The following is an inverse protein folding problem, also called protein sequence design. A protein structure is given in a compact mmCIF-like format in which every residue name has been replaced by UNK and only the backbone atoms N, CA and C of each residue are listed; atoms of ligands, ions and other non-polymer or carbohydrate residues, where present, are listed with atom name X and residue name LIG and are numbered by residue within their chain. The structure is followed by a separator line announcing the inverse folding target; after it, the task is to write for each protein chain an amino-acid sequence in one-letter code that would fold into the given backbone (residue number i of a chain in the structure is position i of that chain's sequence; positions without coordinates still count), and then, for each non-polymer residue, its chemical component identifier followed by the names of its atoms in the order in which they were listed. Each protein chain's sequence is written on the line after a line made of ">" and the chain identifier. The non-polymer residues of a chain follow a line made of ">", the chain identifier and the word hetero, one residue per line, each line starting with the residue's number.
data_IF_805504164038
#
_entry.id   IF_805504164038
#
_cell.length_a   1.000
_cell.length_b   1.000
_cell.length_c   1.000
_cell.angle_alpha   90.00
_cell.angle_beta   90.00
_cell.angle_gamma   90.00
#
_symmetry.space_group_name_H-M   'P 1'
#
loop_
_entity.id
_entity.type
_entity.pdbx_description
1 polymer ?
#
# COMPACT_ATOMS: atom_id res chain seq x y z
N UNK A 1 4.93 -41.76 -22.29
CA UNK A 1 4.62 -39.93 -22.83
C UNK A 1 6.19 -40.41 -23.27
N UNK A 2 6.81 -40.34 -22.46
CA UNK A 2 8.73 -40.42 -23.28
C UNK A 2 8.65 -41.25 -24.58
N UNK A 3 8.31 -42.43 -24.14
CA UNK A 3 8.49 -43.39 -25.78
C UNK A 3 8.10 -42.28 -26.89
N UNK A 4 6.59 -41.95 -27.27
CA UNK A 4 6.33 -41.26 -28.30
C UNK A 4 7.26 -39.82 -28.01
N UNK A 5 7.58 -39.16 -27.62
CA UNK A 5 8.39 -37.71 -27.29
C UNK A 5 10.06 -38.49 -28.33
N UNK A 6 10.59 -39.77 -27.74
CA UNK A 6 11.86 -40.47 -28.39
C UNK A 6 11.58 -40.45 -29.81
N UNK A 7 10.54 -41.48 -30.17
CA UNK A 7 10.01 -41.73 -31.46
C UNK A 7 10.12 -40.54 -32.10
N UNK A 8 9.14 -39.82 -32.04
CA UNK A 8 8.64 -38.73 -32.89
C UNK A 8 9.00 -37.64 -32.71
N UNK A 9 10.26 -37.62 -31.68
CA UNK A 9 10.63 -35.63 -31.36
C UNK A 9 9.69 -35.57 -30.74
N UNK A 10 8.85 -35.16 -30.64
CA UNK A 10 7.44 -34.19 -30.06
C UNK A 10 6.52 -35.13 -29.77
N UNK A 11 5.49 -34.67 -28.69
CA UNK A 11 4.11 -34.88 -28.48
C UNK A 11 2.76 -33.90 -27.82
N UNK A 12 1.89 -34.02 -27.66
CA UNK A 12 0.97 -32.69 -27.28
C UNK A 12 0.57 -33.18 -25.86
N UNK A 13 0.69 -32.89 -25.08
CA UNK A 13 0.25 -33.02 -23.58
C UNK A 13 -1.08 -31.90 -22.84
N UNK A 14 -1.79 -32.21 -22.43
CA UNK A 14 -3.17 -31.16 -21.82
C UNK A 14 -2.34 -31.25 -20.70
N UNK A 15 -2.26 -29.41 -20.24
CA UNK A 15 -1.98 -29.17 -19.17
C UNK A 15 -3.17 -28.10 -19.02
N UNK A 16 -3.08 -28.35 -17.42
CA UNK A 16 -4.45 -27.02 -17.10
C UNK A 16 -5.53 -27.39 -17.92
N UNK A 17 -5.78 -28.53 -18.89
CA UNK A 17 -6.97 -28.38 -19.96
C UNK A 17 -7.06 -27.82 -21.04
N UNK A 18 -5.31 -27.29 -21.14
CA UNK A 18 -5.10 -26.94 -22.64
C UNK A 18 -4.01 -27.74 -23.61
N UNK A 19 -3.71 -27.95 -24.64
CA UNK A 19 -2.92 -28.51 -25.21
C UNK A 19 -1.56 -27.77 -25.51
N UNK A 20 -0.47 -28.49 -24.94
CA UNK A 20 0.58 -28.19 -25.10
C UNK A 20 1.72 -29.02 -25.97
N UNK A 21 2.26 -28.63 -27.07
CA UNK A 21 3.49 -29.48 -27.30
C UNK A 21 4.91 -29.55 -26.98
N UNK A 22 5.54 -30.87 -26.79
CA UNK A 22 6.49 -30.53 -25.72
C UNK A 22 7.10 -31.58 -26.56
N UNK A 23 9.00 -30.56 -27.23
CA UNK A 23 9.45 -31.73 -27.63
C UNK A 23 10.66 -32.51 -26.95
N UNK A 24 11.71 -33.30 -27.70
CA UNK A 24 12.45 -33.63 -27.14
C UNK A 24 13.39 -33.24 -26.29
N UNK A 25 13.76 -32.09 -26.83
CA UNK A 25 14.91 -31.35 -26.37
C UNK A 25 14.16 -30.56 -24.74
N UNK A 26 12.79 -30.23 -24.39
CA UNK A 26 12.19 -30.19 -22.99
C UNK A 26 12.50 -31.38 -22.03
N UNK A 27 12.21 -32.52 -22.52
CA UNK A 27 13.31 -33.88 -21.67
C UNK A 27 14.04 -33.61 -21.28
N UNK A 28 15.37 -33.64 -22.40
CA UNK A 28 16.37 -33.63 -22.44
C UNK A 28 16.89 -32.70 -21.71
N UNK A 29 16.42 -31.25 -21.67
CA UNK A 29 16.79 -30.58 -20.72
C UNK A 29 16.54 -30.93 -19.17
N UNK A 30 15.23 -31.22 -18.82
CA UNK A 30 14.86 -31.52 -17.84
C UNK A 30 15.73 -32.57 -16.73
N UNK A 31 16.36 -33.77 -17.54
CA UNK A 31 17.57 -34.96 -17.66
C UNK A 31 18.36 -33.87 -16.69
N UNK A 32 18.82 -32.93 -18.23
CA UNK A 32 20.38 -32.59 -17.40
C UNK A 32 20.13 -31.16 -16.52
N UNK A 33 19.25 -30.70 -15.76
CA UNK A 33 19.44 -30.27 -14.93
C UNK A 33 18.50 -30.69 -13.24
N UNK A 34 19.69 -30.73 -12.25
CA UNK A 34 18.98 -31.40 -11.09
C UNK A 34 18.72 -29.96 -10.23
N UNK A 35 17.13 -29.81 -9.82
CA UNK A 35 17.18 -28.38 -9.50
C UNK A 35 17.69 -28.67 -7.75
N UNK A 36 17.78 -29.90 -6.87
CA UNK A 36 18.35 -30.03 -5.77
C UNK A 36 19.84 -29.81 -5.86
N UNK A 37 20.34 -29.76 -6.47
CA UNK A 37 21.65 -29.80 -7.27
C UNK A 37 22.13 -28.55 -7.01
N UNK A 38 21.17 -27.63 -8.03
CA UNK A 38 21.69 -26.14 -7.71
C UNK A 38 21.53 -25.68 -7.11
N UNK A 39 20.10 -25.97 -6.20
CA UNK A 39 19.91 -24.92 -5.07
C UNK A 39 21.33 -25.05 -4.30
N UNK A 40 21.50 -26.10 -3.67
CA UNK A 40 22.84 -27.13 -3.05
C UNK A 40 23.88 -25.88 -3.59
N UNK A 41 23.77 -25.20 -4.66
CA UNK A 41 25.56 -24.22 -5.00
C UNK A 41 24.85 -23.19 -5.01
N UNK A 42 23.50 -22.56 -4.75
CA UNK A 42 23.00 -21.32 -5.25
C UNK A 42 23.85 -20.34 -4.12
N UNK A 43 24.23 -20.81 -2.94
CA UNK A 43 25.07 -19.75 -1.92
C UNK A 43 24.59 -18.21 -2.01
N UNK A 44 23.24 -18.26 -2.00
CA UNK A 44 22.35 -16.80 -1.90
C UNK A 44 20.88 -17.36 -0.65
N UNK A 45 21.06 -16.04 -0.08
CA UNK A 45 19.42 -16.25 0.40
C UNK A 45 18.02 -16.86 -0.43
N UNK A 46 17.36 -17.79 0.17
CA UNK A 46 16.44 -18.29 -0.07
C UNK A 46 15.30 -18.34 0.56
N UNK A 47 13.63 -17.76 0.22
CA UNK A 47 12.48 -17.63 0.76
C UNK A 47 11.75 -18.50 -0.17
N UNK A 48 11.50 -19.55 0.30
CA UNK A 48 10.06 -20.21 0.04
C UNK A 48 9.15 -20.19 0.56
N UNK A 49 7.98 -19.93 -0.33
CA UNK A 49 6.66 -20.29 0.11
C UNK A 49 5.94 -20.97 -0.30
N UNK A 50 4.77 -21.51 0.25
CA UNK A 50 4.10 -22.80 -0.38
C UNK A 50 3.09 -23.31 0.45
N UNK A 51 1.96 -23.86 -0.31
CA UNK A 51 0.67 -24.01 0.83
C UNK A 51 1.08 -25.69 0.94
N UNK A 52 0.48 -25.61 1.94
CA UNK A 52 0.42 -27.27 2.76
C UNK A 52 -0.86 -28.09 1.62
N UNK A 53 -2.20 -27.09 1.23
CA UNK A 53 -3.09 -27.53 0.63
C UNK A 53 -3.23 -27.74 -0.79
N UNK A 54 -1.73 -27.24 -1.16
CA UNK A 54 -1.65 -27.25 -2.88
C UNK A 54 -2.20 -28.91 -3.28
N UNK A 55 -2.62 -28.72 -4.04
CA UNK A 55 -3.20 -30.00 -5.11
C UNK A 55 -2.58 -30.07 -6.05
N UNK A 56 -1.76 -29.38 -6.99
CA UNK A 56 -0.60 -29.90 -7.90
C UNK A 56 0.44 -29.60 -7.61
N UNK A 57 1.18 -29.03 -6.42
CA UNK A 57 2.39 -29.76 -6.72
C UNK A 57 2.67 -29.74 -4.82
N UNK A 58 2.88 -30.74 -4.34
CA UNK A 58 3.24 -31.11 -2.71
C UNK A 58 4.16 -30.47 -2.16
N UNK A 59 3.57 -30.38 -1.09
CA UNK A 59 4.46 -29.82 -0.37
C UNK A 59 6.19 -30.42 -0.14
N UNK A 60 6.00 -31.63 0.04
CA UNK A 60 7.18 -31.92 0.21
C UNK A 60 8.21 -31.57 -0.95
N UNK A 61 7.90 -31.46 -2.04
CA UNK A 61 8.91 -30.59 -2.51
C UNK A 61 9.38 -29.13 -2.70
N UNK A 62 8.96 -28.04 -1.58
CA UNK A 62 9.40 -26.81 -1.16
C UNK A 62 10.28 -27.67 0.03
N UNK A 63 9.65 -28.70 0.89
CA UNK A 63 10.80 -29.21 1.96
C UNK A 63 12.00 -29.91 1.50
N UNK A 64 12.02 -30.56 -0.27
CA UNK A 64 13.06 -31.32 -0.05
C UNK A 64 14.45 -29.64 -0.96
N UNK A 65 13.57 -29.22 -1.60
CA UNK A 65 14.56 -27.48 -1.70
C UNK A 65 14.84 -26.96 -0.60
N UNK A 66 14.22 -26.59 0.65
CA UNK A 66 14.99 -25.95 1.34
C UNK A 66 15.89 -27.10 2.35
N UNK A 67 15.70 -28.27 2.35
CA UNK A 67 16.93 -29.32 3.09
C UNK A 67 17.88 -29.22 2.57
N UNK A 68 18.07 -28.89 0.94
CA UNK A 68 19.14 -29.17 0.25
C UNK A 68 19.96 -27.23 0.33
N UNK A 69 18.91 -26.27 0.65
CA UNK A 69 19.61 -25.18 0.30
C UNK A 69 20.51 -24.73 2.07
N UNK A 70 21.52 -24.01 1.49
CA UNK A 70 22.44 -23.54 2.92
C UNK A 70 21.79 -22.19 3.46
N UNK A 71 21.99 -21.91 4.63
CA UNK A 71 21.56 -20.45 4.88
C UNK A 71 22.25 -19.61 4.26
N UNK A 72 21.51 -18.25 4.79
CA UNK A 72 20.15 -18.33 4.81
C UNK A 72 19.26 -18.48 4.24
N UNK A 73 18.00 -19.33 4.59
CA UNK A 73 17.29 -19.68 3.64
C UNK A 73 15.83 -19.37 5.20
N UNK A 74 14.46 -19.41 4.25
CA UNK A 74 13.77 -18.97 5.05
C UNK A 74 12.30 -19.75 4.22
N UNK A 75 11.29 -19.91 5.30
CA UNK A 75 10.43 -20.93 4.55
C UNK A 75 8.98 -20.52 5.25
N UNK A 76 8.00 -19.88 4.33
CA UNK A 76 7.05 -19.58 4.92
C UNK A 76 5.80 -20.00 4.37
N UNK A 77 4.91 -21.19 5.13
CA UNK A 77 3.60 -21.75 4.80
C UNK A 77 2.13 -20.80 4.84
N UNK A 78 1.95 -21.09 3.20
CA UNK A 78 0.65 -20.46 2.58
C UNK A 78 -0.49 -21.02 3.34
N UNK A 79 -1.18 -21.35 4.32
CA UNK A 79 -2.10 -21.88 4.79
C UNK A 79 -3.39 -21.55 4.05
N UNK A 80 -3.85 -22.99 2.51
CA UNK A 80 -5.25 -22.46 2.50
C UNK A 80 -4.78 -21.81 1.52
N UNK A 81 -3.51 -20.99 0.59
CA UNK A 81 -3.53 -20.76 -0.75
C UNK A 81 -3.92 -21.77 -1.69
N UNK A 82 -4.15 -21.79 -3.07
CA UNK A 82 -4.29 -22.31 -4.06
C UNK A 82 -2.90 -22.47 -4.76
N UNK A 83 -2.63 -23.05 -5.58
CA UNK A 83 -1.20 -23.32 -6.44
C UNK A 83 -0.69 -21.90 -6.84
N UNK A 84 -2.03 -20.96 -7.55
CA UNK A 84 -1.82 -19.66 -8.86
C UNK A 84 -1.79 -18.02 -7.64
N UNK A 85 -2.41 -18.50 -5.80
CA UNK A 85 -1.85 -17.61 -5.22
C UNK A 85 -3.30 -16.27 -5.68
N UNK A 86 -4.61 -17.30 -6.29
CA UNK A 86 -5.49 -16.33 -6.75
C UNK A 86 -6.04 -15.26 -6.17
N UNK A 87 -6.47 -15.78 -4.76
CA UNK A 87 -6.79 -14.84 -3.57
C UNK A 87 -6.19 -13.92 -3.50
N UNK A 88 -6.96 -12.38 -3.13
CA UNK A 88 -5.75 -11.04 -3.10
C UNK A 88 -5.48 -11.16 -1.65
N UNK A 89 -5.79 -11.54 -1.15
CA UNK A 89 -5.28 -11.67 0.40
C UNK A 89 -4.13 -12.56 0.35
N UNK A 90 -4.20 -13.35 -0.37
CA UNK A 90 -3.01 -14.19 0.12
C UNK A 90 -1.88 -13.93 -0.90
N UNK A 91 -2.35 -12.85 -1.83
CA UNK A 91 -1.24 -12.43 -3.03
C UNK A 91 -0.69 -11.42 -2.48
N UNK A 92 -1.50 -10.22 -1.23
CA UNK A 92 -1.04 -9.21 -0.38
C UNK A 92 -0.21 -9.83 0.21
N UNK A 93 -0.53 -11.08 1.15
CA UNK A 93 -0.11 -11.46 2.39
C UNK A 93 1.98 -11.98 1.88
N UNK A 94 1.46 -12.55 0.56
CA UNK A 94 3.23 -12.93 -0.26
C UNK A 94 3.82 -11.59 -0.31
N UNK A 95 3.29 -10.91 -1.03
CA UNK A 95 3.77 -9.58 -1.42
C UNK A 95 4.68 -8.33 -0.13
N UNK A 96 3.52 -8.89 0.62
CA UNK A 96 4.22 -8.08 2.08
C UNK A 96 5.75 -8.83 2.76
N UNK A 97 5.42 -10.35 2.84
CA UNK A 97 6.25 -11.46 3.01
C UNK A 97 7.76 -11.28 2.59
N UNK A 98 7.50 -10.92 1.33
CA UNK A 98 8.49 -10.60 0.32
C UNK A 98 9.39 -9.42 0.68
N UNK A 99 8.74 -8.28 0.63
CA UNK A 99 9.16 -6.87 0.69
C UNK A 99 9.97 -7.15 1.91
N UNK A 100 9.39 -7.57 3.35
CA UNK A 100 9.69 -7.54 4.68
C UNK A 100 11.15 -8.04 4.44
N UNK A 101 11.05 -9.94 3.96
CA UNK A 101 12.06 -10.41 3.90
C UNK A 101 13.50 -10.12 2.97
N UNK A 102 13.09 -9.31 1.74
CA UNK A 102 14.07 -8.94 1.12
C UNK A 102 14.78 -7.51 1.32
N UNK A 103 14.50 -6.78 2.71
CA UNK A 103 15.13 -5.85 3.28
C UNK A 103 16.27 -6.24 3.99
N UNK A 104 16.53 -7.44 3.80
CA UNK A 104 17.40 -7.97 4.64
C UNK A 104 18.68 -8.33 3.99
N UNK A 105 18.34 -8.43 2.89
CA UNK A 105 19.16 -8.92 2.16
C UNK A 105 19.94 -8.03 0.55
N UNK A 106 19.20 -6.88 0.93
CA UNK A 106 19.43 -6.15 -0.54
C UNK A 106 18.82 -4.88 -0.21
N UNK A 107 20.11 -3.91 -0.27
CA UNK A 107 20.29 -2.62 0.09
C UNK A 107 18.78 -1.90 -1.03
N UNK A 108 17.92 -1.91 -0.75
CA UNK A 108 16.84 -1.46 -1.86
C UNK A 108 16.94 0.44 -1.43
N UNK A 109 17.90 0.74 -2.87
CA UNK A 109 17.81 2.01 -2.67
C UNK A 109 16.29 2.66 -3.27
N UNK A 110 16.42 3.41 -2.20
CA UNK A 110 14.52 3.53 -1.86
C UNK A 110 14.69 4.52 -3.24
N UNK A 111 14.00 4.69 -4.23
CA UNK A 111 13.24 5.67 -5.14
C UNK A 111 13.19 6.90 -4.88
N UNK A 112 14.22 7.37 -5.49
CA UNK A 112 14.47 9.26 -4.85
C UNK A 112 15.39 9.23 -3.97
N UNK A 113 16.97 7.90 -3.85
CA UNK A 113 17.96 8.78 -2.58
C UNK A 113 18.84 9.86 -3.44
N UNK A 114 18.89 10.07 -4.72
CA UNK A 114 19.79 11.14 -5.45
C UNK A 114 18.76 12.87 -5.25
N UNK A 115 17.52 12.59 -4.41
CA UNK A 115 17.17 13.67 -4.80
C UNK A 115 16.45 14.40 -3.82
N UNK A 116 16.62 14.20 -2.33
CA UNK A 116 16.17 14.75 -1.21
C UNK A 116 16.45 16.39 -0.73
N UNK A 117 15.62 17.22 -1.40
CA UNK A 117 15.28 18.60 -0.65
C UNK A 117 14.84 18.35 0.21
N UNK A 118 15.60 18.71 1.64
CA UNK A 118 15.41 18.45 2.78
C UNK A 118 14.59 19.45 3.51
N UNK A 119 14.44 20.58 2.99
CA UNK A 119 13.25 21.88 3.56
C UNK A 119 11.96 21.69 3.48
N UNK A 120 11.23 20.54 3.39
CA UNK A 120 9.73 20.70 3.05
C UNK A 120 9.59 19.05 2.90
N UNK A 121 8.11 18.67 1.82
CA UNK A 121 7.55 18.11 1.40
C UNK A 121 7.89 17.90 0.22
N UNK A 122 8.46 16.75 -0.49
CA UNK A 122 8.87 16.72 -1.43
C UNK A 122 7.96 15.18 -2.44
N UNK A 123 7.01 15.79 -3.82
CA UNK A 123 6.13 14.78 -3.94
C UNK A 123 7.00 14.85 -5.69
N UNK A 124 6.54 13.68 -6.36
CA UNK A 124 7.17 13.42 -7.52
C UNK A 124 6.55 11.88 -8.10
N UNK A 125 6.49 11.38 -9.72
CA UNK A 125 6.27 10.89 -9.83
C UNK A 125 6.88 10.30 -11.42
N UNK A 126 7.14 9.01 -11.37
CA UNK A 126 8.33 8.25 -12.35
C UNK A 126 7.26 8.35 -13.54
N UNK A 127 7.09 8.77 -14.77
CA UNK A 127 6.71 8.63 -15.95
C UNK A 127 6.69 7.62 -16.48
N UNK A 128 7.56 6.48 -16.38
CA UNK A 128 7.89 5.37 -17.00
C UNK A 128 7.06 4.33 -16.44
N UNK A 129 6.63 4.40 -15.22
CA UNK A 129 5.94 2.94 -14.24
C UNK A 129 4.76 3.02 -15.00
N UNK A 130 4.04 1.66 -15.15
CA UNK A 130 2.57 1.36 -14.95
C UNK A 130 1.77 1.54 -14.41
N UNK A 131 1.73 2.88 -13.37
CA UNK A 131 0.56 3.12 -12.70
C UNK A 131 0.19 4.44 -12.91
N UNK A 132 -0.15 5.02 -13.48
CA UNK A 132 -0.30 6.06 -13.82
C UNK A 132 -0.42 7.17 -12.70
N UNK A 133 -0.89 7.22 -12.09
CA UNK A 133 -1.47 7.98 -10.87
C UNK A 133 -0.69 8.12 -9.71
N UNK A 134 0.03 7.17 -9.30
CA UNK A 134 0.98 6.78 -8.29
C UNK A 134 1.81 7.73 -8.06
N UNK A 135 2.20 7.75 -7.19
CA UNK A 135 3.22 9.63 -6.46
C UNK A 135 4.20 9.32 -5.24
N UNK A 136 4.70 9.61 -5.28
CA UNK A 136 6.10 9.32 -4.07
C UNK A 136 5.70 10.87 -2.83
N UNK A 137 5.65 10.58 -2.11
CA UNK A 137 5.43 11.83 -1.29
C UNK A 137 6.71 11.39 0.00
N UNK A 138 7.79 12.58 -0.02
CA UNK A 138 8.83 11.95 1.22
C UNK A 138 8.98 13.59 1.93
N UNK A 139 9.25 13.32 2.96
CA UNK A 139 9.56 14.17 3.99
C UNK A 139 11.30 13.95 4.86
N UNK A 140 11.43 14.70 5.10
CA UNK A 140 12.83 14.45 5.84
C UNK A 140 13.05 12.56 7.14
N UNK A 141 11.87 12.38 7.34
CA UNK A 141 12.04 11.16 8.01
C UNK A 141 10.97 10.31 7.51
N UNK A 142 9.93 10.61 6.48
CA UNK A 142 8.46 9.77 6.58
C UNK A 142 8.33 9.74 5.15
N UNK A 143 7.89 8.71 4.67
CA UNK A 143 7.64 7.99 2.84
C UNK A 143 6.35 7.42 2.84
N UNK A 144 5.41 8.52 2.30
CA UNK A 144 3.92 7.54 1.84
C UNK A 144 3.61 8.11 0.13
N UNK A 145 2.72 7.23 0.20
CA UNK A 145 1.77 7.40 -1.52
C UNK A 145 0.70 8.13 -1.56
N UNK A 146 0.58 8.91 -2.76
CA UNK A 146 -0.51 9.63 -3.04
C UNK A 146 -1.03 8.46 -4.23
N UNK A 147 -1.96 8.80 -4.54
CA UNK A 147 -2.82 8.05 -5.74
C UNK A 147 -4.21 8.49 -6.04
N UNK A 148 -4.82 8.08 -7.35
CA UNK A 148 -5.92 8.59 -7.48
C UNK A 148 -7.08 7.10 -6.70
N UNK A 149 -8.06 7.28 -6.26
CA UNK A 149 -9.32 6.33 -6.32
C UNK A 149 -9.33 5.25 -7.63
N UNK A 150 -9.28 4.00 -7.50
CA UNK A 150 -9.51 2.57 -8.18
C UNK A 150 -10.64 3.24 -9.42
N UNK A 151 -11.66 4.06 -8.83
CA UNK A 151 -13.00 4.45 -9.89
C UNK A 151 -12.58 6.04 -10.36
N UNK A 152 -11.47 6.76 -10.10
CA UNK A 152 -11.20 7.84 -11.25
C UNK A 152 -9.43 6.91 -11.61
N UNK A 153 -9.28 5.89 -12.38
CA UNK A 153 -8.67 5.38 -12.65
C UNK A 153 -7.00 4.83 -11.95
N UNK A 154 -6.81 5.39 -10.91
CA UNK A 154 -5.95 4.88 -10.19
C UNK A 154 -5.87 3.65 -9.62
N UNK A 155 -4.72 3.10 -8.82
CA UNK A 155 -4.47 1.94 -8.48
C UNK A 155 -4.98 1.69 -6.87
N UNK A 156 -5.26 2.77 -6.14
CA UNK A 156 -5.76 3.07 -4.85
C UNK A 156 -4.31 2.25 -3.91
N UNK A 157 -3.21 2.63 -4.49
CA UNK A 157 -1.94 2.67 -3.45
C UNK A 157 -1.52 3.32 -2.70
N UNK A 158 -2.24 4.75 -2.47
CA UNK A 158 -2.27 5.63 -1.44
C UNK A 158 -3.51 6.36 -1.62
N UNK A 159 -3.06 7.53 -0.24
CA UNK A 159 -4.03 8.67 -0.43
C UNK A 159 -4.54 9.24 -1.16
N UNK A 160 -5.57 10.05 -1.84
CA UNK A 160 -5.98 10.60 -3.15
C UNK A 160 -5.75 12.14 -2.23
N UNK A 161 -5.84 12.77 -3.64
CA UNK A 161 -4.59 14.45 -2.97
C UNK A 161 -6.06 15.24 -1.86
N UNK A 162 -7.43 14.85 -1.87
CA UNK A 162 -8.44 15.17 -1.33
C UNK A 162 -8.29 14.62 0.06
N UNK A 163 -7.71 13.42 0.14
CA UNK A 163 -7.67 12.42 1.46
C UNK A 163 -6.71 13.07 2.11
N UNK A 164 -5.46 13.28 1.47
CA UNK A 164 -4.38 13.62 2.16
C UNK A 164 -4.61 15.17 2.93
N UNK A 165 -5.37 15.93 2.19
CA UNK A 165 -5.97 17.71 2.86
C UNK A 165 -6.90 17.15 4.40
N UNK A 166 -7.99 16.35 4.07
CA UNK A 166 -8.53 15.93 5.03
C UNK A 166 -7.74 15.04 6.42
N UNK A 167 -6.66 14.34 6.00
CA UNK A 167 -6.32 13.57 6.93
C UNK A 167 -5.33 14.69 7.74
N UNK A 168 -4.36 15.84 7.09
CA UNK A 168 -3.71 17.17 7.42
C UNK A 168 -4.53 17.54 8.62
N UNK A 169 -5.94 17.85 8.43
CA UNK A 169 -7.19 19.26 9.48
C UNK A 169 -7.36 17.80 9.73
N UNK A 170 -7.22 16.38 10.19
CA UNK A 170 -8.13 15.91 10.77
C UNK A 170 -6.72 15.56 11.88
N UNK A 171 -5.82 15.27 11.81
CA UNK A 171 -4.27 15.43 12.45
C UNK A 171 -4.00 16.38 13.41
N UNK A 172 -4.29 17.64 12.74
CA UNK A 172 -4.28 18.32 13.32
C UNK A 172 -5.02 19.27 14.40
N UNK A 173 -6.60 18.84 14.00
CA UNK A 173 -7.74 18.91 14.99
C UNK A 173 -7.68 18.11 16.38
N UNK A 174 -6.94 16.81 15.99
CA UNK A 174 -7.24 15.77 17.32
C UNK A 174 -5.96 15.87 18.29
N UNK A 175 -4.63 16.99 17.32
CA UNK A 175 -3.98 17.34 18.55
C UNK A 175 -4.38 18.19 19.01
N UNK A 176 -5.11 19.21 18.46
CA UNK A 176 -4.82 20.43 18.95
C UNK A 176 -6.44 20.15 20.60
N UNK A 177 -7.36 19.53 20.25
CA UNK A 177 -8.24 19.19 20.95
C UNK A 177 -7.14 18.38 22.24
N UNK A 178 -6.53 17.56 22.05
CA UNK A 178 -5.76 16.55 22.62
C UNK A 178 -4.71 17.50 23.83
N UNK A 179 -4.01 18.58 23.14
CA UNK A 179 -3.77 19.78 24.02
C UNK A 179 -4.53 20.88 24.83
N UNK A 180 -5.63 20.91 23.77
CA UNK A 180 -6.75 22.26 24.59
C UNK A 180 -6.70 21.19 26.18
N UNK A 181 -7.36 20.26 25.88
CA UNK A 181 -8.00 19.35 27.60
C UNK A 181 -6.46 19.07 28.30
N UNK A 182 -5.83 18.57 27.66
CA UNK A 182 -4.71 18.64 28.54
C UNK A 182 -4.40 19.62 29.98
N UNK A 183 -4.12 21.17 29.15
CA UNK A 183 -3.80 22.16 29.90
C UNK A 183 -5.09 22.50 30.68
N UNK A 184 -6.20 21.83 30.43
CA UNK A 184 -7.55 22.04 31.59
C UNK A 184 -7.63 21.10 32.38
N UNK A 185 -6.90 20.18 31.98
CA UNK A 185 -7.36 18.98 33.10
C UNK A 185 -8.07 18.21 32.65
N UNK A 186 -9.07 18.48 31.24
CA UNK A 186 -10.06 17.39 31.50
C UNK A 186 -10.06 16.11 31.18
N UNK A 187 -10.70 15.45 31.32
CA UNK A 187 -10.85 13.84 30.92
C UNK A 187 -11.32 13.18 29.92
N UNK A 188 -10.78 13.65 29.02
CA UNK A 188 -10.64 13.32 27.33
C UNK A 188 -9.87 12.41 27.49
N UNK A 189 -10.40 10.98 26.77
CA UNK A 189 -9.65 9.83 26.57
C UNK A 189 -9.32 9.47 25.16
N UNK A 190 -10.89 10.17 24.13
CA UNK A 190 -10.34 9.45 22.84
C UNK A 190 -11.03 10.47 22.12
N UNK A 191 -10.24 11.19 20.75
CA UNK A 191 -11.16 11.88 19.76
C UNK A 191 -11.18 11.16 18.43
N UNK A 192 -12.18 10.89 17.79
CA UNK A 192 -12.37 10.52 17.04
C UNK A 192 -12.44 12.17 15.76
N UNK A 193 -11.95 12.26 14.61
CA UNK A 193 -12.64 13.16 13.90
C UNK A 193 -12.98 12.68 12.41
N UNK A 194 -13.99 12.46 12.06
CA UNK A 194 -14.39 12.11 10.39
C UNK A 194 -14.70 13.24 9.55
N UNK A 195 -13.95 13.21 7.75
CA UNK A 195 -13.79 14.21 7.64
C UNK A 195 -14.22 13.92 6.04
N UNK A 196 -15.21 14.35 5.28
CA UNK A 196 -15.25 14.20 3.88
C UNK A 196 -15.59 15.29 2.89
N UNK A 197 -14.92 15.48 1.88
CA UNK A 197 -14.99 16.14 1.01
C UNK A 197 -16.29 15.82 -0.40
N UNK A 198 -16.64 17.42 -0.56
CA UNK A 198 -17.91 17.25 -1.57
C UNK A 198 -17.50 19.09 -2.35
N UNK A 199 -17.96 18.99 -3.15
CA UNK A 199 -18.60 19.99 -3.64
C UNK A 199 -20.33 19.81 -3.78
N UNK A 200 -20.43 21.39 -3.07
CA UNK A 200 -22.10 21.53 -3.25
C UNK A 200 -22.26 23.02 -3.41
N UNK A 201 -23.56 23.26 -3.93
CA UNK A 201 -23.94 24.70 -4.33
C UNK A 201 -24.10 25.59 -3.18
N UNK A 202 -23.85 26.79 -3.40
CA UNK A 202 -24.03 27.53 -2.29
C UNK A 202 -25.07 27.98 -1.71
N UNK A 203 -26.50 27.49 -1.95
CA UNK A 203 -27.88 26.97 -2.17
C UNK A 203 -28.15 26.05 -1.16
N UNK A 204 -27.45 25.15 -1.71
CA UNK A 204 -27.42 23.72 -0.41
C UNK A 204 -26.94 24.01 0.92
N UNK A 205 -26.16 25.00 1.25
CA UNK A 205 -25.00 25.54 2.61
C UNK A 205 -26.19 26.38 2.79
N UNK A 206 -27.13 27.09 2.37
CA UNK A 206 -27.83 28.24 3.17
C UNK A 206 -27.06 29.35 3.19
N UNK A 207 -26.10 29.51 2.85
CA UNK A 207 -25.20 31.09 2.66
C UNK A 207 -25.37 32.26 1.56
N UNK A 208 -25.80 33.29 2.15
CA UNK A 208 -25.86 34.40 1.70
C UNK A 208 -24.80 34.92 0.90
N UNK A 209 -24.05 34.17 0.18
CA UNK A 209 -22.65 34.29 -0.79
C UNK A 209 -23.47 34.98 -2.05
N UNK A 210 -22.56 36.18 -2.71
CA UNK A 210 -23.51 36.79 -3.65
C UNK A 210 -22.61 35.90 -4.99
N UNK A 211 -21.95 34.87 -4.80
CA UNK A 211 -21.52 34.17 -5.77
C UNK A 211 -22.11 32.84 -5.83
N UNK A 212 -23.11 32.78 -7.14
CA UNK A 212 -23.97 31.89 -7.66
C UNK A 212 -22.90 30.82 -8.20
N UNK A 213 -22.13 29.51 -7.30
CA UNK A 213 -21.42 28.46 -7.95
C UNK A 213 -21.29 27.34 -6.91
N UNK A 214 -20.59 26.10 -7.37
CA UNK A 214 -20.70 25.22 -6.62
C UNK A 214 -19.08 25.56 -5.33
N UNK A 215 -19.31 25.32 -4.51
CA UNK A 215 -18.58 25.54 -3.13
C UNK A 215 -17.47 24.63 -2.92
N UNK A 216 -16.60 24.21 -2.62
CA UNK A 216 -15.91 23.25 -1.72
C UNK A 216 -16.12 23.06 -0.84
N UNK A 217 -16.85 21.98 -0.12
CA UNK A 217 -17.04 21.82 1.24
C UNK A 217 -16.77 20.05 1.83
N UNK A 218 -16.34 20.89 3.04
CA UNK A 218 -15.34 20.09 4.10
C UNK A 218 -16.23 19.71 5.59
N UNK A 219 -17.23 18.74 5.48
CA UNK A 219 -17.50 18.22 6.43
C UNK A 219 -17.09 17.42 7.43
N UNK A 220 -16.78 17.80 8.65
CA UNK A 220 -16.30 17.77 9.98
C UNK A 220 -17.19 16.88 11.20
N UNK A 221 -17.11 15.80 11.28
CA UNK A 221 -17.60 15.00 12.64
C UNK A 221 -16.77 15.02 13.63
N UNK A 222 -16.89 15.17 15.07
CA UNK A 222 -16.10 14.51 15.96
C UNK A 222 -17.23 14.04 17.28
N UNK A 223 -16.26 12.50 17.47
CA UNK A 223 -16.47 12.02 18.55
C UNK A 223 -15.53 11.50 19.70
N UNK A 224 -15.76 12.20 20.80
CA UNK A 224 -15.39 12.59 22.15
C UNK A 224 -15.68 11.65 23.05
N UNK A 225 -14.77 11.07 23.48
CA UNK A 225 -15.01 9.66 24.70
C UNK A 225 -14.29 10.20 26.38
N UNK A 226 -15.10 10.11 27.62
CA UNK A 226 -13.87 10.71 28.53
C UNK A 226 -15.48 11.35 29.17
N UNK A 227 -15.15 11.58 30.47
CA UNK A 227 -15.99 12.02 31.43
C UNK A 227 -16.17 13.56 31.39
N UNK A 228 -16.58 14.23 30.23
CA UNK A 228 -16.87 15.31 29.81
C UNK A 228 -18.40 15.89 30.47
N UNK A 229 -18.46 17.13 30.96
CA UNK A 229 -19.58 18.09 30.87
C UNK A 229 -19.79 18.32 29.39
N UNK A 230 -21.56 19.01 28.92
CA UNK A 230 -22.29 19.45 28.09
C UNK A 230 -20.93 20.53 27.62
N UNK A 231 -20.91 21.40 28.29
CA UNK A 231 -19.90 22.49 28.37
C UNK A 231 -18.75 22.12 27.96
N UNK A 232 -17.97 21.62 28.43
CA UNK A 232 -16.94 20.66 27.98
C UNK A 232 -16.29 20.60 26.36
N UNK A 233 -17.50 19.19 26.29
CA UNK A 233 -17.97 19.03 24.83
C UNK A 233 -18.45 20.10 23.53
N UNK A 234 -18.88 20.81 24.01
CA UNK A 234 -19.47 22.36 23.38
C UNK A 234 -18.04 23.24 23.08
N UNK A 235 -17.50 23.47 24.45
CA UNK A 235 -16.06 24.15 23.98
C UNK A 235 -14.82 22.99 23.24
N UNK A 236 -15.16 22.30 23.41
CA UNK A 236 -14.21 21.24 22.61
C UNK A 236 -14.36 21.29 20.82
N UNK A 237 -15.48 21.06 20.61
CA UNK A 237 -16.18 21.66 19.04
C UNK A 237 -16.11 23.20 18.47
N UNK A 238 -15.61 23.93 19.22
CA UNK A 238 -14.90 25.54 19.15
C UNK A 238 -14.11 25.50 18.96
N UNK A 239 -13.15 24.63 19.57
CA UNK A 239 -11.87 24.73 19.68
C UNK A 239 -10.83 23.73 18.30
N UNK A 240 -12.15 22.98 17.94
CA UNK A 240 -11.58 22.08 17.01
C UNK A 240 -11.98 22.97 15.43
N UNK A 241 -12.22 24.10 15.52
CA UNK A 241 -12.23 24.99 14.30
C UNK A 241 -11.05 26.18 14.43
N UNK A 242 -10.64 25.92 15.83
CA UNK A 242 -9.17 26.67 16.14
C UNK A 242 -7.77 26.17 15.57
N UNK A 243 -7.70 24.97 15.42
CA UNK A 243 -6.63 24.63 14.48
C UNK A 243 -6.32 24.90 13.24
N UNK A 244 -4.81 25.27 13.43
CA UNK A 244 -3.84 25.83 12.27
C UNK A 244 -3.85 25.70 11.07
N UNK A 245 -4.15 24.45 10.55
CA UNK A 245 -4.29 23.96 9.24
C UNK A 245 -5.39 24.10 8.79
N UNK A 246 -6.39 24.15 9.98
CA UNK A 246 -8.40 24.33 9.40
C UNK A 246 -8.32 25.81 9.44
N UNK A 247 -7.65 26.69 9.95
CA UNK A 247 -7.38 28.83 9.50
C UNK A 247 -6.36 28.63 8.29
N UNK A 248 -5.67 27.97 8.32
CA UNK A 248 -5.00 28.25 6.64
C UNK A 248 -6.09 27.65 5.82
N UNK A 249 -6.66 26.49 5.41
CA UNK A 249 -7.49 26.34 4.57
C UNK A 249 -8.88 27.40 4.45
N UNK A 250 -9.24 27.47 5.51
CA UNK A 250 -10.43 28.73 5.67
C UNK A 250 -10.00 30.51 5.85
N UNK A 251 -8.84 30.43 5.13
CA UNK A 251 -7.95 31.55 4.83
C UNK A 251 -7.83 31.99 3.37
N UNK A 252 -7.41 32.98 2.54
CA UNK A 252 -6.59 33.37 1.35
C UNK A 252 -5.53 32.89 1.79
N UNK A 253 -4.80 32.19 0.72
CA UNK A 253 -3.13 31.15 0.92
C UNK A 253 -2.50 31.94 -0.37
N UNK A 254 -1.82 32.67 -0.72
CA UNK A 254 -0.78 32.93 -1.42
C UNK A 254 -0.09 32.02 -1.93
N UNK A 255 -0.40 31.56 -3.24
CA UNK A 255 1.01 30.53 -4.03
C UNK A 255 2.34 31.28 -4.59
N UNK A 256 3.21 30.91 -4.59
CA UNK A 256 4.61 31.37 -5.22
C UNK A 256 5.35 29.91 -5.79
N UNK A 257 5.15 29.86 -7.18
CA UNK A 257 5.67 28.91 -7.80
C UNK A 257 6.68 29.15 -8.75
N UNK A 258 8.16 28.43 -8.65
CA UNK A 258 9.28 28.70 -9.43
C UNK A 258 9.80 27.31 -10.32
N UNK A 259 9.98 27.32 -11.49
CA UNK A 259 10.78 26.49 -12.42
C UNK A 259 12.24 25.92 -11.96
N UNK A 260 12.84 25.32 -11.43
CA UNK A 260 14.16 25.02 -10.76
C UNK A 260 14.93 23.84 -12.16
#
# INVERSE_FOLDING_TARGET
>A
LDDTINEKGEAVLSIGGRPFKIKKQFLDDLEAHNLEAEVKLLHRPLLLMHSPQDSIVGIENAAALYHKAHHPKSFISLDGADHLITNKKDAFYVAEVISSWLKRYVEIKKAGDGVRDTEGVQVFVYYEIVVPFTNHIYTKTHHIYGDEPVEAGGDGLGLSPYELLNAAIGSCTVLTLKLYAQRKQWDLKEVFVYLSYSKKHSAELKLDIEEMGQLDHIYKKIKLIGNLSEEQREKLKEIASKCPVHKTVANKVYFETKLI
#
